data_IF_804525759376
#
_entry.id   IF_804525759376
#
_cell.length_a   1.000
_cell.length_b   1.000
_cell.length_c   1.000
_cell.angle_alpha   90.00
_cell.angle_beta   90.00
_cell.angle_gamma   90.00
#
_symmetry.space_group_name_H-M   'P 1'
#
loop_
_entity.id
_entity.type
_entity.pdbx_description
1 polymer ?
#
# COMPACT_ATOMS: atom_id res chain seq x y z
N UNK A 1 5.69 -11.42 12.37
CA UNK A 1 6.71 -11.36 11.24
C UNK A 1 6.15 -9.88 10.36
N UNK A 2 6.87 -8.83 10.54
CA UNK A 2 6.65 -7.90 9.93
C UNK A 2 7.67 -7.49 8.46
N UNK A 3 9.18 -7.97 8.78
CA UNK A 3 9.59 -7.60 7.54
C UNK A 3 11.18 -8.57 7.68
N UNK A 4 11.60 -8.72 6.95
CA UNK A 4 13.44 -9.17 7.12
C UNK A 4 13.96 -8.25 7.35
N UNK A 5 14.92 -7.74 7.71
CA UNK A 5 16.48 -7.07 7.73
C UNK A 5 16.73 -6.92 6.68
N UNK A 6 15.74 -6.36 5.34
CA UNK A 6 16.14 -6.75 3.81
C UNK A 6 17.60 -5.57 3.66
N UNK A 7 17.37 -4.16 3.77
CA UNK A 7 18.25 -3.35 3.45
C UNK A 7 19.63 -2.69 3.99
N UNK A 8 20.01 -3.65 4.97
CA UNK A 8 21.47 -3.77 6.15
C UNK A 8 22.05 -5.14 6.12
N UNK A 9 22.44 -5.33 5.01
CA UNK A 9 23.53 -6.96 5.02
C UNK A 9 24.31 -6.96 6.24
N UNK A 10 25.42 -6.10 6.69
CA UNK A 10 26.17 -6.40 7.78
C UNK A 10 25.21 -6.56 9.01
N UNK A 11 24.40 -5.80 9.48
CA UNK A 11 23.61 -5.84 10.29
C UNK A 11 22.60 -7.47 10.42
N UNK A 12 22.13 -7.42 9.23
CA UNK A 12 21.41 -8.71 8.99
C UNK A 12 22.29 -9.68 9.58
N UNK A 13 23.51 -10.21 9.43
CA UNK A 13 24.51 -11.19 10.00
C UNK A 13 25.07 -11.41 11.09
N UNK A 14 24.70 -9.79 11.80
CA UNK A 14 24.63 -10.08 13.12
C UNK A 14 23.56 -10.53 14.15
N UNK A 15 22.07 -10.42 13.66
CA UNK A 15 20.84 -10.03 13.95
C UNK A 15 20.20 -11.67 13.48
N UNK A 16 20.58 -12.02 12.19
CA UNK A 16 20.38 -13.41 11.88
C UNK A 16 20.11 -14.52 12.91
N UNK A 17 21.63 -14.71 13.85
CA UNK A 17 21.58 -15.62 15.08
C UNK A 17 20.35 -15.62 16.06
N UNK A 18 20.03 -14.39 16.43
CA UNK A 18 19.08 -13.76 17.42
C UNK A 18 17.37 -13.92 16.69
N UNK A 19 17.78 -13.88 15.42
CA UNK A 19 16.04 -14.12 15.02
C UNK A 19 15.73 -15.86 14.86
N UNK A 20 16.67 -16.64 14.26
CA UNK A 20 16.57 -17.51 14.13
C UNK A 20 16.41 -18.48 15.46
N UNK A 21 17.11 -17.83 16.40
CA UNK A 21 16.77 -18.55 17.96
C UNK A 21 15.44 -18.29 18.26
N UNK A 22 14.85 -16.85 17.99
CA UNK A 22 13.61 -16.37 18.58
C UNK A 22 12.34 -17.56 17.55
N UNK A 23 12.49 -17.60 16.06
CA UNK A 23 11.70 -18.52 15.10
C UNK A 23 11.48 -19.40 15.89
N UNK A 24 12.95 -20.66 15.92
CA UNK A 24 13.52 -21.54 16.72
C UNK A 24 12.53 -21.88 17.30
N UNK A 25 12.20 -20.83 19.04
CA UNK A 25 11.66 -21.00 20.57
C UNK A 25 10.01 -20.90 20.27
N UNK A 26 9.77 -19.91 19.42
CA UNK A 26 8.37 -19.54 19.17
C UNK A 26 7.22 -20.84 19.17
N UNK A 27 6.24 -20.95 19.46
CA UNK A 27 5.35 -21.82 19.26
C UNK A 27 4.46 -21.25 17.90
N UNK A 28 4.13 -20.37 18.02
CA UNK A 28 3.72 -19.75 16.50
C UNK A 28 4.33 -18.62 15.67
N UNK A 29 4.16 -18.62 14.23
CA UNK A 29 5.20 -17.37 13.74
C UNK A 29 3.32 -16.88 12.66
N UNK A 30 3.20 -15.87 13.21
CA UNK A 30 2.24 -14.46 12.51
C UNK A 30 2.86 -13.78 11.29
N UNK A 31 2.67 -14.31 9.83
CA UNK A 31 2.36 -13.77 8.58
C UNK A 31 1.69 -12.66 8.27
N UNK A 32 1.92 -11.53 7.84
CA UNK A 32 0.39 -10.79 7.12
C UNK A 32 0.34 -10.82 5.57
N UNK A 33 1.03 -11.95 4.87
CA UNK A 33 0.07 -12.71 3.68
C UNK A 33 0.55 -13.71 3.40
N UNK A 34 0.08 -14.49 2.93
CA UNK A 34 0.68 -15.75 2.53
C UNK A 34 1.91 -16.15 1.67
N UNK A 35 2.81 -15.23 0.85
CA UNK A 35 3.39 -14.44 0.25
C UNK A 35 4.22 -14.33 0.70
N UNK A 36 4.84 -14.03 2.35
CA UNK A 36 5.43 -13.34 2.76
C UNK A 36 6.27 -14.62 3.33
N UNK A 37 5.87 -15.82 3.87
CA UNK A 37 6.54 -16.75 4.84
C UNK A 37 7.53 -17.45 3.95
N UNK A 38 6.97 -18.33 2.91
CA UNK A 38 7.62 -19.11 1.99
C UNK A 38 9.02 -18.09 1.38
N UNK A 39 8.94 -16.80 1.27
CA UNK A 39 10.43 -15.90 0.64
C UNK A 39 11.08 -15.05 1.48
N UNK A 40 10.84 -15.54 2.70
CA UNK A 40 11.79 -15.23 3.75
C UNK A 40 12.74 -16.62 4.12
N UNK A 41 14.05 -15.78 4.01
CA UNK A 41 15.27 -16.71 4.12
C UNK A 41 14.91 -17.35 5.63
N UNK A 42 14.63 -17.26 6.83
CA UNK A 42 14.39 -17.58 8.03
C UNK A 42 13.25 -18.47 7.98
N UNK A 43 12.25 -17.93 7.78
CA UNK A 43 10.75 -18.39 7.81
C UNK A 43 9.94 -19.50 7.06
N UNK A 44 10.60 -19.71 6.10
CA UNK A 44 10.92 -20.79 4.73
C UNK A 44 11.32 -21.86 5.50
N UNK A 45 12.00 -22.67 6.59
CA UNK A 45 12.53 -22.88 7.26
C UNK A 45 11.11 -23.76 8.24
N UNK A 46 10.55 -22.96 8.81
CA UNK A 46 9.56 -22.61 9.87
C UNK A 46 8.00 -23.11 9.27
N UNK A 47 7.35 -23.12 8.20
CA UNK A 47 6.41 -23.37 7.58
C UNK A 47 5.23 -23.75 8.28
N UNK A 48 5.54 -24.91 9.06
CA UNK A 48 4.44 -25.64 9.85
C UNK A 48 3.84 -24.96 11.06
N UNK A 49 4.59 -23.91 11.07
CA UNK A 49 4.86 -23.01 12.54
C UNK A 49 3.99 -21.61 12.18
N UNK A 50 4.16 -21.63 10.73
CA UNK A 50 3.01 -20.34 10.16
C UNK A 50 1.77 -20.19 9.73
N UNK A 51 1.29 -19.14 10.36
CA UNK A 51 -0.09 -19.00 10.54
C UNK A 51 -0.17 -17.90 9.62
N UNK A 52 -1.01 -17.46 8.99
CA UNK A 52 -1.44 -16.25 8.07
C UNK A 52 -2.51 -15.49 8.39
N UNK A 53 -2.38 -14.16 9.47
CA UNK A 53 -3.18 -13.51 9.65
C UNK A 53 -2.92 -11.99 9.43
N UNK A 54 -3.46 -11.54 8.26
CA UNK A 54 -3.41 -10.24 8.18
C UNK A 54 -3.79 -8.93 8.90
N UNK A 55 -2.64 -7.70 8.40
CA UNK A 55 -3.03 -6.41 8.98
C UNK A 55 -4.48 -5.92 8.94
N UNK A 56 -4.90 -5.80 10.16
CA UNK A 56 -6.58 -5.13 9.77
C UNK A 56 -6.29 -3.40 9.82
N UNK A 57 -7.48 -2.97 9.27
CA UNK A 57 -8.26 -1.50 9.46
C UNK A 57 -9.04 -1.61 10.15
N UNK A 58 -9.22 -0.19 11.00
CA UNK A 58 -10.55 -0.11 11.67
C UNK A 58 -11.55 0.61 10.75
N UNK A 59 -12.91 0.21 10.12
CA UNK A 59 -13.62 0.62 9.60
C UNK A 59 -14.07 1.94 9.81
N UNK A 60 -14.23 2.37 11.66
CA UNK A 60 -14.97 3.76 12.09
C UNK A 60 -13.30 4.86 11.41
N UNK A 61 -12.47 4.92 11.19
CA UNK A 61 -11.76 5.72 10.88
C UNK A 61 -11.57 6.10 9.31
N UNK A 62 -12.53 5.61 8.23
CA UNK A 62 -13.05 5.41 6.92
C UNK A 62 -13.67 6.14 7.02
N UNK A 63 -15.44 6.20 7.69
CA UNK A 63 -16.73 6.72 7.67
C UNK A 63 -16.52 7.31 7.08
N UNK A 64 -17.26 8.18 5.61
CA UNK A 64 -17.45 9.23 5.29
C UNK A 64 -18.78 9.61 5.80
N UNK A 65 -18.29 10.71 6.40
CA UNK A 65 -19.42 11.68 7.56
C UNK A 65 -19.71 13.44 6.60
N UNK A 66 -20.26 13.95 7.04
CA UNK A 66 -20.59 15.72 6.69
C UNK A 66 -19.15 16.16 6.74
N UNK A 67 -18.13 15.99 7.20
CA UNK A 67 -17.18 16.71 7.99
C UNK A 67 -16.22 16.10 6.51
N UNK A 68 -16.16 14.95 6.37
CA UNK A 68 -15.41 14.24 5.59
C UNK A 68 -16.03 14.88 3.80
N UNK A 69 -16.87 14.40 3.89
CA UNK A 69 -17.89 15.19 2.92
C UNK A 69 -17.46 16.79 2.15
N UNK A 70 -17.61 17.65 2.85
CA UNK A 70 -17.16 19.38 2.87
C UNK A 70 -15.65 18.73 2.89
N UNK A 71 -14.75 18.26 3.48
CA UNK A 71 -13.33 18.50 3.07
C UNK A 71 -13.37 17.89 1.14
N UNK A 72 -13.64 16.73 1.28
CA UNK A 72 -13.58 16.40 -0.64
C UNK A 72 -14.07 17.10 -1.26
N UNK A 73 -15.25 18.14 -0.89
CA UNK A 73 -15.73 18.74 -1.86
C UNK A 73 -14.77 19.84 -2.11
N UNK A 74 -14.13 20.74 -1.36
CA UNK A 74 -13.24 21.48 -0.93
C UNK A 74 -11.76 20.87 -1.63
N UNK A 75 -11.31 20.25 -1.69
CA UNK A 75 -10.32 19.12 -2.36
C UNK A 75 -10.77 19.29 -3.89
N UNK A 76 -11.83 18.44 -4.29
CA UNK A 76 -12.24 18.92 -5.83
C UNK A 76 -12.42 19.97 -6.36
N UNK A 77 -12.91 21.07 -5.12
CA UNK A 77 -12.41 22.43 -6.06
C UNK A 77 -11.45 22.78 -6.16
N UNK A 78 -10.49 22.80 -5.48
CA UNK A 78 -9.16 23.15 -5.86
C UNK A 78 -8.64 22.03 -6.89
N UNK A 79 -8.93 20.92 -6.86
CA UNK A 79 -7.96 19.96 -7.94
C UNK A 79 -9.39 19.60 -8.76
N UNK A 80 -9.54 20.43 -9.90
CA UNK A 80 -10.83 19.96 -10.87
C UNK A 80 -10.23 18.91 -12.15
N UNK A 81 -9.47 18.39 -11.82
CA UNK A 81 -9.23 17.32 -12.66
C UNK A 81 -8.94 16.19 -12.02
N UNK A 82 -9.03 14.75 -12.50
CA UNK A 82 -8.78 13.66 -11.92
C UNK A 82 -7.54 13.82 -10.82
N UNK A 83 -7.50 12.90 -9.54
CA UNK A 83 -6.44 12.98 -8.60
C UNK A 83 -5.77 11.81 -8.45
N UNK A 84 -4.92 11.54 -9.12
CA UNK A 84 -3.73 10.16 -8.28
C UNK A 84 -3.10 10.42 -7.01
N UNK A 85 -3.18 9.62 -6.20
CA UNK A 85 -2.82 9.87 -4.80
C UNK A 85 -1.45 9.18 -4.50
N UNK A 86 -0.57 9.45 -4.03
CA UNK A 86 0.29 8.94 -2.90
C UNK A 86 0.26 9.35 -1.47
N UNK A 87 0.73 8.44 -0.90
CA UNK A 87 1.10 8.70 0.75
C UNK A 87 2.18 7.88 1.33
N UNK A 88 2.94 8.40 1.98
CA UNK A 88 3.61 7.51 2.91
C UNK A 88 5.26 8.27 3.13
N UNK A 89 6.23 7.89 3.29
CA UNK A 89 7.47 8.22 3.86
C UNK A 89 8.27 8.03 2.45
N UNK A 90 9.07 9.03 2.19
CA UNK A 90 9.64 9.42 0.72
C UNK A 90 11.19 8.52 0.99
N UNK A 91 11.39 7.72 0.94
CA UNK A 91 12.32 6.90 0.97
C UNK A 91 12.71 5.75 -0.38
N UNK A 92 13.76 5.10 -0.73
CA UNK A 92 13.98 4.18 -1.72
C UNK A 92 12.99 3.14 -1.61
N UNK A 93 12.93 2.19 -0.73
CA UNK A 93 12.05 1.24 -0.71
C UNK A 93 10.06 1.77 -1.51
N UNK A 94 10.10 2.97 -1.03
CA UNK A 94 8.79 3.17 -1.25
C UNK A 94 8.69 3.70 -3.21
N UNK A 95 9.62 3.76 -3.40
CA UNK A 95 9.36 3.95 -4.94
C UNK A 95 9.02 5.08 -5.86
N UNK A 96 8.88 6.22 -4.82
CA UNK A 96 7.96 7.21 -5.59
C UNK A 96 8.70 7.96 -6.50
N UNK A 97 10.32 7.67 -7.04
CA UNK A 97 10.59 8.07 -8.36
C UNK A 97 10.05 7.49 -9.48
N UNK A 98 10.03 6.48 -9.48
CA UNK A 98 9.01 5.62 -10.46
C UNK A 98 7.53 6.43 -10.97
N UNK A 99 6.80 6.75 -9.78
CA UNK A 99 5.96 7.52 -9.85
C UNK A 99 6.25 9.13 -10.52
N UNK A 100 7.14 9.71 -10.55
CA UNK A 100 7.38 10.70 -11.25
C UNK A 100 8.16 10.44 -12.45
N UNK A 101 8.92 9.34 -13.02
CA UNK A 101 9.09 8.78 -14.16
C UNK A 101 7.98 8.27 -14.95
N UNK A 102 6.95 8.32 -14.38
CA UNK A 102 5.50 7.49 -15.22
C UNK A 102 4.92 8.72 -15.74
N UNK A 103 5.20 9.71 -15.23
CA UNK A 103 4.55 11.00 -15.70
C UNK A 103 4.45 11.56 -16.41
N UNK A 104 5.56 11.24 -17.64
CA UNK A 104 5.55 11.56 -19.27
C UNK A 104 4.94 10.88 -20.22
N UNK A 105 4.28 9.39 -19.90
CA UNK A 105 3.41 8.51 -20.29
C UNK A 105 2.29 8.65 -19.53
N UNK A 106 1.71 9.79 -19.12
CA UNK A 106 0.38 10.12 -18.61
C UNK A 106 -0.28 11.36 -19.73
N UNK A 107 -1.35 11.08 -20.73
CA UNK A 107 -1.83 12.52 -21.65
C UNK A 107 -3.50 12.68 -20.77
N UNK A 108 -3.58 12.16 -20.27
CA UNK A 108 -4.87 12.86 -19.85
C UNK A 108 -4.95 13.67 -18.87
N UNK A 109 -5.00 14.65 -18.35
CA UNK A 109 -4.99 15.77 -17.40
C UNK A 109 -4.97 15.38 -15.87
N UNK A 110 -4.65 15.78 -15.35
CA UNK A 110 -4.55 15.08 -14.15
C UNK A 110 -3.67 16.06 -12.76
N UNK A 111 -4.13 15.33 -11.38
CA UNK A 111 -2.95 15.97 -10.13
C UNK A 111 -2.62 15.12 -10.08
N UNK A 112 -1.61 15.20 -9.46
CA UNK A 112 -0.67 14.27 -9.07
C UNK A 112 -0.42 14.33 -7.38
N UNK A 113 -1.21 14.38 -6.07
CA UNK A 113 -0.99 14.91 -5.12
C UNK A 113 0.14 13.40 -3.98
N UNK A 114 1.20 14.46 -3.70
CA UNK A 114 2.19 13.65 -3.01
C UNK A 114 2.31 14.02 -1.54
N UNK A 115 1.74 12.75 -0.27
CA UNK A 115 1.93 13.30 0.42
C UNK A 115 2.66 12.55 1.70
N UNK A 116 3.45 12.74 2.60
CA UNK A 116 4.12 12.78 3.36
C UNK A 116 5.81 13.58 3.05
N UNK A 117 6.72 12.90 3.86
CA UNK A 117 8.36 13.56 3.68
C UNK A 117 9.23 12.51 4.11
N UNK A 118 10.62 12.69 3.72
CA UNK A 118 11.30 11.70 4.12
C UNK A 118 12.80 12.05 3.12
N UNK A 119 14.21 11.43 3.80
CA UNK A 119 15.21 11.72 2.66
C UNK A 119 15.58 12.63 1.66
N UNK A 120 14.19 11.67 0.65
CA UNK A 120 14.46 11.96 -0.57
C UNK A 120 13.65 12.83 -1.17
N UNK A 121 12.93 13.44 -0.33
CA UNK A 121 11.85 14.72 -0.46
C UNK A 121 12.38 16.29 -1.21
N UNK A 122 13.37 16.48 -0.68
CA UNK A 122 13.99 17.90 -1.36
C UNK A 122 15.25 17.14 -2.47
N UNK A 123 15.76 16.00 -2.93
CA UNK A 123 16.38 15.34 -4.07
C UNK A 123 15.27 15.31 -5.38
N UNK A 124 13.88 15.10 -4.97
CA UNK A 124 12.64 14.83 -5.65
C UNK A 124 12.41 16.15 -5.88
N UNK A 125 11.90 17.01 -5.39
CA UNK A 125 11.15 18.34 -6.16
C UNK A 125 12.57 18.88 -6.69
N UNK A 126 13.69 19.02 -6.49
CA UNK A 126 15.05 19.37 -7.34
C UNK A 126 15.01 18.79 -8.58
N UNK A 127 14.92 17.42 -8.90
CA UNK A 127 15.15 17.05 -10.38
C UNK A 127 13.29 16.88 -11.25
N UNK A 128 12.01 16.83 -10.25
CA UNK A 128 11.26 16.69 -10.54
C UNK A 128 10.28 17.57 -10.80
N UNK A 129 9.95 18.85 -11.80
CA UNK A 129 9.46 19.94 -11.67
C UNK A 129 8.33 19.89 -12.93
N UNK A 130 7.21 18.84 -12.54
CA UNK A 130 6.00 18.97 -13.29
C UNK A 130 5.01 19.41 -12.46
N UNK A 131 4.20 20.74 -13.34
CA UNK A 131 3.28 21.48 -13.09
C UNK A 131 1.84 20.51 -12.42
N UNK A 132 1.75 19.37 -12.48
CA UNK A 132 0.45 18.67 -12.12
C UNK A 132 0.65 18.08 -10.71
N UNK A 133 2.15 17.96 -10.46
CA UNK A 133 2.74 17.68 -9.04
C UNK A 133 2.16 19.01 -8.21
N UNK A 134 1.99 18.06 -6.88
CA UNK A 134 1.47 18.83 -5.78
C UNK A 134 2.20 17.99 -4.75
N UNK A 135 2.90 19.01 -3.78
CA UNK A 135 3.32 18.23 -2.76
C UNK A 135 2.82 18.97 -1.13
N UNK A 136 2.33 18.14 -1.02
CA UNK A 136 1.03 18.62 0.20
C UNK A 136 2.09 18.29 1.74
N UNK A 137 3.22 17.78 1.82
CA UNK A 137 4.25 17.63 3.33
C UNK A 137 3.24 16.54 3.79
N UNK A 138 3.51 16.07 4.87
CA UNK A 138 2.46 15.36 6.27
C UNK A 138 1.30 16.47 6.14
N UNK A 139 0.41 15.43 5.65
CA UNK A 139 -1.15 15.71 6.29
C UNK A 139 -1.23 15.35 7.47
N UNK A 140 -2.34 15.50 8.33
CA UNK A 140 -2.91 14.87 9.45
C UNK A 140 -3.65 13.87 9.06
N UNK A 141 -3.23 12.83 10.36
CA UNK A 141 -4.09 11.54 10.06
C UNK A 141 -5.75 11.41 10.07
N UNK A 142 -6.46 12.66 10.97
CA UNK A 142 -7.83 12.89 10.19
C UNK A 142 -8.08 13.04 9.00
N UNK A 143 -7.00 13.79 8.22
CA UNK A 143 -7.21 14.36 6.85
C UNK A 143 -6.76 13.65 6.08
N UNK A 144 -6.32 11.94 6.57
CA UNK A 144 -6.08 11.72 5.47
C UNK A 144 -7.39 10.62 4.13
N UNK A 145 -8.45 9.95 5.03
CA UNK A 145 -9.39 9.97 4.31
C UNK A 145 -10.29 10.77 3.50
N UNK A 146 -9.72 12.18 3.73
CA UNK A 146 -10.49 12.95 2.91
C UNK A 146 -9.88 13.52 1.61
N UNK A 147 -8.69 13.12 1.09
CA UNK A 147 -7.67 12.62 0.81
C UNK A 147 -7.93 11.61 -0.43
N UNK A 148 -8.22 10.45 0.58
CA UNK A 148 -8.07 9.32 0.11
C UNK A 148 -9.66 9.49 -1.04
N UNK A 149 -10.95 9.61 -0.22
CA UNK A 149 -11.99 9.94 -0.56
C UNK A 149 -11.97 11.02 -1.85
N UNK A 150 -11.57 11.94 -1.79
CA UNK A 150 -11.25 12.69 -3.30
C UNK A 150 -10.75 12.20 -4.54
N UNK A 151 -10.24 11.36 -3.95
CA UNK A 151 -8.66 10.95 -5.13
C UNK A 151 -9.26 9.60 -6.14
N UNK A 152 -8.95 9.39 -7.39
CA UNK A 152 -9.29 8.60 -8.61
C UNK A 152 -8.68 7.44 -8.23
N UNK A 153 -7.12 7.58 -8.12
CA UNK A 153 -6.40 6.29 -8.45
C UNK A 153 -5.48 6.72 -6.86
N UNK A 154 -5.29 5.31 -6.57
CA UNK A 154 -4.01 4.99 -4.99
C UNK A 154 -2.49 4.53 -6.16
N UNK A 155 -1.50 5.47 -6.35
CA UNK A 155 -0.49 5.28 -6.86
C UNK A 155 0.15 4.72 -5.51
N UNK A 156 1.17 2.99 -5.70
CA UNK A 156 1.60 2.50 -4.83
C UNK A 156 2.66 1.99 -5.02
N UNK A 157 4.02 2.93 -5.90
CA UNK A 157 5.08 2.61 -6.02
C UNK A 157 6.39 2.25 -5.72
N UNK A 158 5.43 1.04 -4.45
CA UNK A 158 6.70 0.17 -3.32
C UNK A 158 7.24 -0.74 -4.53
N UNK A 159 8.77 -1.18 -4.07
CA UNK A 159 9.36 -1.93 -5.08
C UNK A 159 10.18 -3.10 -4.31
N UNK A 160 9.70 -3.13 -2.53
CA UNK A 160 10.61 -4.07 -2.05
C UNK A 160 9.92 -4.74 -1.04
N UNK A 161 9.93 -5.51 -0.91
CA UNK A 161 9.41 -6.59 -0.17
C UNK A 161 9.43 -6.34 1.85
N UNK A 162 9.82 -4.98 1.90
CA UNK A 162 10.00 -4.06 2.72
C UNK A 162 8.46 -3.63 3.28
N UNK A 163 8.02 -3.50 2.26
CA UNK A 163 6.41 -3.39 2.67
C UNK A 163 5.81 -4.82 2.48
N UNK A 164 5.49 -5.26 3.62
CA UNK A 164 5.07 -6.65 4.02
C UNK A 164 3.50 -6.67 3.83
N UNK A 165 2.95 -5.84 3.65
CA UNK A 165 1.39 -5.45 3.44
C UNK A 165 0.44 -4.31 2.94
N UNK A 166 1.14 -3.01 3.24
CA UNK A 166 0.42 -1.83 2.81
C UNK A 166 -0.72 -1.67 3.64
N UNK A 167 -0.14 -1.70 4.41
CA UNK A 167 -1.54 -0.93 4.94
C UNK A 167 -2.34 0.71 4.68
N UNK A 168 -1.36 1.27 4.32
CA UNK A 168 -2.52 2.53 3.30
C UNK A 168 -3.10 2.01 2.30
N UNK A 169 -2.57 1.18 1.41
CA UNK A 169 -3.08 0.31 0.23
C UNK A 169 -4.31 -0.12 0.85
N UNK A 170 -4.55 -1.21 2.13
CA UNK A 170 -5.98 -1.55 2.50
C UNK A 170 -6.66 -0.25 2.46
N UNK A 171 -6.19 0.83 3.56
CA UNK A 171 -7.20 2.04 3.93
C UNK A 171 -7.46 2.82 2.39
N UNK A 172 -6.78 2.43 1.36
CA UNK A 172 -6.99 3.49 0.36
C UNK A 172 -8.22 2.78 -0.66
N UNK A 173 -7.99 1.12 -0.70
CA UNK A 173 -8.94 0.17 -1.46
C UNK A 173 -10.57 0.70 -0.71
N UNK A 174 -10.30 0.72 0.61
CA UNK A 174 -11.52 1.01 1.55
C UNK A 174 -12.37 2.02 1.22
N UNK A 175 -11.55 2.89 0.82
CA UNK A 175 -12.50 4.31 -0.13
C UNK A 175 -12.70 3.75 -1.19
N UNK A 176 -12.70 3.14 -1.46
CA UNK A 176 -13.02 2.84 -3.37
C UNK A 176 -12.01 3.07 -4.35
N UNK A 177 -10.72 3.43 -4.00
CA UNK A 177 -9.56 3.55 -4.79
C UNK A 177 -9.11 2.18 -5.35
N UNK A 178 -8.92 2.33 -7.06
CA UNK A 178 -8.10 1.21 -7.18
C UNK A 178 -6.80 1.69 -7.05
N UNK A 179 -5.44 0.89 -7.35
CA UNK A 179 -4.56 1.10 -6.98
C UNK A 179 -3.59 0.80 -7.84
N UNK A 180 -2.76 1.53 -8.11
CA UNK A 180 -1.47 0.67 -9.29
C UNK A 180 0.01 0.38 -8.40
N UNK A 181 0.07 -0.69 -8.38
CA UNK A 181 1.67 -1.60 -7.82
C UNK A 181 2.27 -2.55 -8.60
N UNK A 182 3.10 -2.31 -8.22
CA UNK A 182 4.13 -2.93 -8.51
C UNK A 182 3.95 -4.78 -8.14
N UNK A 183 4.58 -5.53 -9.12
CA UNK A 183 5.05 -7.19 -8.99
C UNK A 183 6.22 -7.16 -7.97
N UNK A 184 5.93 -7.55 -6.74
CA UNK A 184 6.99 -7.77 -5.53
C UNK A 184 6.87 -9.11 -4.96
N UNK A 185 8.04 -9.79 -5.49
CA UNK A 185 8.09 -10.90 -4.66
C UNK A 185 8.44 -10.99 -3.64
N UNK A 186 7.13 -12.34 -3.02
CA UNK A 186 7.46 -11.92 -1.49
C UNK A 186 6.46 -11.23 -0.13
N UNK A 187 6.28 -9.82 -1.42
CA UNK A 187 5.44 -8.97 -0.52
C UNK A 187 3.99 -9.25 -0.59
N UNK A 188 3.34 -8.84 0.70
CA UNK A 188 1.88 -8.96 0.53
C UNK A 188 0.82 -8.23 -0.08
N UNK A 189 1.60 -6.98 -0.67
CA UNK A 189 1.42 -5.92 -1.90
C UNK A 189 0.30 -6.68 -2.65
N UNK A 190 0.66 -7.92 -3.42
CA UNK A 190 -0.03 -8.29 -4.38
C UNK A 190 -1.09 -9.53 -4.50
N UNK A 191 -0.62 -9.65 -2.83
CA UNK A 191 -2.34 -10.13 -2.33
C UNK A 191 -3.05 -9.20 -1.74
N UNK A 192 -2.89 -7.94 -0.99
CA UNK A 192 -4.00 -7.06 -0.74
C UNK A 192 -4.65 -6.23 -1.86
N UNK A 193 -4.31 -5.85 -2.60
CA UNK A 193 -4.59 -5.76 -3.90
C UNK A 193 -4.58 -6.66 -5.08
N UNK A 194 -5.77 -7.41 -5.89
CA UNK A 194 -5.27 -8.22 -6.82
C UNK A 194 -5.55 -7.13 -8.64
N UNK A 195 -4.65 -7.97 -9.02
CA UNK A 195 -4.35 -7.61 -10.76
C UNK A 195 -5.63 -7.69 -11.22
N UNK A 196 -6.20 -6.58 -12.15
CA UNK A 196 -7.39 -7.05 -12.65
C UNK A 196 -8.85 -7.21 -12.44
N UNK A 197 -8.49 -6.75 -10.78
CA UNK A 197 -9.61 -7.15 -10.26
C UNK A 197 -10.03 -5.90 -9.35
N UNK A 198 -8.74 -5.39 -8.00
CA UNK A 198 -8.88 -4.34 -7.66
C UNK A 198 -8.03 -2.84 -7.79
N UNK A 199 -7.29 -3.26 -9.00
CA UNK A 199 -6.12 -2.41 -9.46
C UNK A 199 -5.81 -2.86 -10.48
N UNK A 200 -4.40 -2.08 -10.92
CA UNK A 200 -3.27 -2.47 -12.00
C UNK A 200 -1.89 -3.22 -11.48
N UNK A 201 -2.01 -4.34 -11.92
CA UNK A 201 -0.32 -4.77 -11.24
C UNK A 201 0.70 -4.39 -12.05
N UNK A 202 1.60 -4.11 -12.29
CA UNK A 202 2.64 -3.68 -13.31
C UNK A 202 4.36 -4.65 -12.94
N UNK A 203 4.82 -4.40 -13.84
CA UNK A 203 6.40 -4.88 -13.35
C UNK A 203 7.37 -4.06 -12.82
N UNK A 204 7.76 -4.89 -11.76
CA UNK A 204 8.87 -4.38 -10.58
C UNK A 204 9.87 -3.22 -11.28
N UNK A 205 9.79 -1.56 -11.09
CA UNK A 205 10.21 -0.49 -11.24
C UNK A 205 10.16 -0.19 -12.77
N UNK A 206 9.23 -0.71 -13.46
CA UNK A 206 9.12 0.20 -14.87
C UNK A 206 7.88 1.34 -14.64
N UNK A 207 8.33 2.16 -14.75
CA UNK A 207 7.78 3.53 -14.99
C UNK A 207 6.75 3.68 -16.57
N UNK A 208 7.41 3.11 -17.39
CA UNK A 208 6.67 3.22 -18.36
C UNK A 208 5.22 2.48 -18.23
N UNK A 209 5.21 1.19 -17.81
CA UNK A 209 4.11 0.43 -17.51
C UNK A 209 2.73 1.21 -16.26
N UNK A 210 3.58 1.73 -15.68
CA UNK A 210 3.17 2.35 -14.36
C UNK A 210 2.50 3.93 -14.91
N UNK A 211 2.96 4.60 -15.85
CA UNK A 211 2.40 5.33 -16.34
C UNK A 211 1.04 4.91 -16.91
N UNK A 212 1.59 4.20 -18.25
CA UNK A 212 0.29 3.33 -18.99
C UNK A 212 -0.78 2.75 -17.85
N UNK A 213 -0.69 2.57 -16.80
CA UNK A 213 -1.66 1.95 -15.81
C UNK A 213 -2.57 3.13 -15.33
N UNK A 214 -2.05 4.31 -14.99
CA UNK A 214 -2.43 5.72 -14.41
C UNK A 214 -2.91 5.98 -15.90
N UNK A 215 -3.34 6.54 -16.88
CA UNK A 215 -3.51 6.09 -17.73
C UNK A 215 -4.57 5.86 -18.57
N UNK A 216 -4.89 4.15 -18.02
CA UNK A 216 -5.54 3.21 -18.72
C UNK A 216 -6.99 3.47 -17.92
N UNK A 217 -6.61 3.91 -16.35
CA UNK A 217 -7.82 4.06 -14.92
C UNK A 217 -8.29 5.67 -15.40
N UNK A 218 -7.72 6.71 -15.60
CA UNK A 218 -7.75 8.30 -15.78
C UNK A 218 -8.65 8.23 -17.12
N UNK A 219 -8.62 7.38 -18.19
CA UNK A 219 -8.90 7.35 -19.21
C UNK A 219 -10.76 6.71 -19.34
N UNK A 220 -10.60 5.52 -18.38
CA UNK A 220 -11.54 4.17 -18.62
C UNK A 220 -12.39 4.86 -17.18
N UNK A 221 -13.57 5.19 -16.96
CA UNK A 221 -14.17 5.60 -15.61
C UNK A 221 -14.96 4.15 -15.09
N UNK A 222 -15.31 3.96 -16.06
CA UNK A 222 -16.54 2.74 -15.51
C UNK A 222 -15.33 1.13 -14.63
N UNK A 223 -14.02 1.27 -16.04
CA UNK A 223 -13.23 0.36 -15.43
C UNK A 223 -12.76 1.00 -14.41
N UNK A 224 -12.05 2.11 -13.30
CA UNK A 224 -11.90 2.81 -12.58
C UNK A 224 -12.80 2.38 -11.34
N UNK A 225 -13.94 2.74 -11.77
CA UNK A 225 -15.41 2.37 -10.47
C UNK A 225 -15.67 0.98 -10.38
N UNK A 226 -15.25 -0.03 -11.02
CA UNK A 226 -15.63 -1.47 -11.14
C UNK A 226 -14.26 -1.80 -10.33
N UNK A 227 -13.17 -1.51 -10.56
CA UNK A 227 -11.86 -2.03 -9.54
C UNK A 227 -12.14 -1.36 -7.92
N UNK A 228 -12.69 0.17 -8.04
CA UNK A 228 -12.74 0.43 -6.80
C UNK A 228 -13.94 0.04 -6.08
N UNK A 229 -14.91 -0.78 -6.90
CA UNK A 229 -16.16 -0.74 -6.26
C UNK A 229 -15.67 -2.54 -5.57
N UNK A 230 -14.66 -3.68 -5.96
CA UNK A 230 -14.08 -4.59 -6.17
C UNK A 230 -13.13 -4.41 -4.86
N UNK A 231 -12.42 -3.58 -4.69
CA UNK A 231 -11.07 -2.98 -3.75
C UNK A 231 -12.03 -3.19 -2.45
N UNK A 232 -12.80 -1.58 -2.12
CA UNK A 232 -13.90 -1.93 -1.18
C UNK A 232 -13.90 -3.52 -0.77
N UNK A 233 -15.41 -3.99 -1.36
CA UNK A 233 -15.22 -5.29 -0.81
C UNK A 233 -14.39 -6.24 -0.44
N UNK A 234 -12.92 -6.52 -1.53
CA UNK A 234 -12.23 -7.08 -0.81
C UNK A 234 -11.75 -6.71 0.52
N UNK A 235 -11.81 -5.34 0.87
CA UNK A 235 -11.11 -5.57 2.44
C UNK A 235 -12.30 -5.03 2.80
N UNK A 236 -13.57 -5.71 2.89
CA UNK A 236 -14.51 -5.45 3.80
C UNK A 236 -14.56 -7.16 4.07
N UNK A 237 -14.22 -7.95 3.07
CA UNK A 237 -14.04 -9.82 3.16
C UNK A 237 -13.14 -9.84 4.25
N UNK A 238 -12.23 -9.85 4.12
CA UNK A 238 -10.50 -9.77 4.50
C UNK A 238 -9.78 -8.95 5.40
N UNK A 239 -9.89 -7.62 6.07
CA UNK A 239 -9.14 -6.28 6.51
C UNK A 239 -9.39 -5.94 7.02
N UNK A 240 -10.68 -6.03 7.43
CA UNK A 240 -11.53 -5.28 8.80
C UNK A 240 -11.17 -6.04 9.69
N UNK A 241 -11.17 -4.73 11.00
CA UNK A 241 -10.67 -5.71 12.25
C UNK A 241 -11.36 -6.33 13.39
N UNK A 242 -13.01 -6.33 12.84
CA UNK A 242 -13.98 -7.28 13.08
C UNK A 242 -13.82 -8.64 12.38
N UNK A 243 -12.86 -9.11 11.23
CA UNK A 243 -12.84 -10.03 10.43
C UNK A 243 -11.54 -10.59 11.05
N UNK A 244 -10.62 -9.64 11.15
CA UNK A 244 -9.14 -10.37 11.54
C UNK A 244 -8.84 -10.83 12.96
N UNK A 245 -9.15 -9.77 13.94
CA UNK A 245 -9.31 -9.85 15.27
C UNK A 245 -9.95 -11.30 16.01
N UNK A 246 -11.06 -11.62 15.60
CA UNK A 246 -11.39 -13.06 15.34
C UNK A 246 -10.50 -14.67 15.43
N UNK A 247 -9.49 -14.01 14.46
CA UNK A 247 -8.14 -15.05 14.06
C UNK A 247 -7.32 -15.26 15.24
N UNK A 248 -6.86 -14.12 15.57
CA UNK A 248 -5.73 -13.65 16.69
C UNK A 248 -5.92 -14.47 18.04
N UNK A 249 -7.38 -14.39 18.16
CA UNK A 249 -8.10 -15.18 19.54
C UNK A 249 -8.36 -16.67 19.21
N UNK A 250 -8.56 -16.97 18.25
CA UNK A 250 -8.31 -18.29 18.04
C UNK A 250 -7.29 -19.07 17.66
N UNK A 251 -6.53 -18.36 17.21
CA UNK A 251 -4.33 -18.72 17.32
C UNK A 251 -4.49 -19.24 18.73
N UNK A 252 -4.56 -18.29 19.61
CA UNK A 252 -3.88 -17.88 21.08
C UNK A 252 -4.63 -18.86 21.73
N UNK A 253 -6.19 -19.14 21.66
CA UNK A 253 -6.64 -20.63 22.20
C UNK A 253 -6.65 -21.68 22.05
N UNK A 254 -6.14 -22.09 20.93
CA UNK A 254 -5.33 -23.12 20.25
C UNK A 254 -3.91 -23.45 20.27
N UNK A 255 -3.00 -22.71 21.27
CA UNK A 255 -1.83 -22.35 21.39
C UNK A 255 -1.94 -23.07 23.25
N UNK A 256 -2.88 -22.55 23.71
CA UNK A 256 -3.24 -22.88 25.17
C UNK A 256 -3.69 -24.10 25.56
N UNK A 257 -4.27 -25.21 24.69
CA UNK A 257 -4.73 -26.43 24.43
C UNK A 257 -3.04 -27.41 24.58
#
# INVERSE_FOLDING_TARGET
WHSDVVAQKSIHKLVKPIELKLVKRADAIITTSPLYGPASDILRLYQKKIFVIASAIEKKNFTYDDATERKVKKLKAIYPYKIVFFIGRHVEYKGIRYLFDSVPHIKTPCHILIAGDGPLTEDLKKKYNYENIVWLGRIADEDVKSYLYASDIFAFPSVSRNEAFGLVLAEAMYCQLPAITFTIDGSGVNWVSLNSETGIEVSNSNALEFGNAIEKLLSNDALRDQYGRNAKRRVEENFLMEIVGPQYNQLYKSLKS
#
